data_IF_180989776815
#
_entry.id   IF_180989776815
#
_cell.length_a   1.000
_cell.length_b   1.000
_cell.length_c   1.000
_cell.angle_alpha   90.00
_cell.angle_beta   90.00
_cell.angle_gamma   90.00
#
_symmetry.space_group_name_H-M   'P 1'
#
loop_
_entity.id
_entity.type
_entity.pdbx_description
1 polymer ?
#
# COMPACT_ATOMS: atom_id res chain seq x y z
N UNK A 1 -16.86 -16.41 -58.26
CA UNK A 1 -15.82 -16.51 -58.15
C UNK A 1 -15.06 -16.18 -56.65
N UNK A 2 -14.54 -16.65 -55.71
CA UNK A 2 -14.19 -16.44 -54.47
C UNK A 2 -12.38 -15.68 -54.93
N UNK A 3 -12.36 -14.43 -54.73
CA UNK A 3 -11.02 -13.81 -54.59
C UNK A 3 -9.80 -14.36 -53.63
N UNK A 4 -8.96 -15.26 -53.81
CA UNK A 4 -8.11 -15.80 -52.69
C UNK A 4 -7.09 -14.42 -52.40
N UNK A 5 -7.35 -14.07 -51.12
CA UNK A 5 -6.79 -13.78 -50.24
C UNK A 5 -5.56 -14.44 -49.68
N UNK A 6 -4.51 -14.30 -50.67
CA UNK A 6 -2.91 -14.68 -50.42
C UNK A 6 -2.34 -13.81 -48.90
N UNK A 7 -1.92 -14.60 -47.85
CA UNK A 7 -1.91 -14.18 -46.84
C UNK A 7 -0.10 -14.21 -46.59
N UNK A 8 0.47 -13.48 -47.48
CA UNK A 8 1.85 -13.47 -47.15
C UNK A 8 2.37 -13.33 -45.76
N UNK A 9 2.50 -14.00 -45.12
CA UNK A 9 3.18 -14.32 -43.91
C UNK A 9 4.72 -14.20 -43.94
N UNK A 10 5.24 -12.91 -44.21
CA UNK A 10 6.59 -13.03 -43.96
C UNK A 10 7.03 -13.24 -42.86
N UNK A 11 8.01 -14.13 -42.42
CA UNK A 11 8.52 -14.67 -41.43
C UNK A 11 9.58 -13.51 -41.03
N UNK A 12 9.63 -12.86 -40.47
CA UNK A 12 10.30 -11.50 -39.24
C UNK A 12 11.75 -12.22 -38.93
N UNK A 13 12.59 -12.02 -39.63
CA UNK A 13 14.07 -12.38 -39.20
C UNK A 13 14.77 -11.64 -38.55
N UNK A 14 14.47 -12.30 -37.28
CA UNK A 14 15.43 -11.86 -36.21
C UNK A 14 17.02 -11.73 -36.04
N UNK A 15 17.43 -10.63 -36.49
CA UNK A 15 18.92 -10.57 -36.30
C UNK A 15 19.43 -10.39 -35.00
N UNK A 16 20.50 -11.54 -35.07
CA UNK A 16 21.41 -11.98 -33.38
C UNK A 16 22.23 -10.70 -33.24
N UNK A 17 21.97 -9.82 -32.04
CA UNK A 17 22.62 -9.25 -31.85
C UNK A 17 24.56 -9.66 -31.61
N UNK A 18 25.20 -8.41 -32.35
CA UNK A 18 26.62 -9.22 -32.02
C UNK A 18 27.41 -9.56 -31.03
N UNK A 19 28.30 -9.95 -30.92
CA UNK A 19 29.70 -10.51 -29.62
C UNK A 19 29.14 -9.50 -28.98
N UNK A 20 30.40 -8.09 -29.28
CA UNK A 20 30.22 -6.77 -28.88
C UNK A 20 28.80 -6.08 -28.32
N UNK A 21 27.70 -6.09 -29.06
CA UNK A 21 26.61 -5.63 -28.43
C UNK A 21 25.96 -5.95 -27.21
N UNK A 22 26.08 -7.38 -26.98
CA UNK A 22 25.85 -8.36 -26.33
C UNK A 22 26.34 -8.37 -24.59
N UNK A 23 28.19 -7.92 -24.71
CA UNK A 23 28.91 -7.23 -23.97
C UNK A 23 28.47 -6.35 -23.39
N UNK A 24 28.07 -5.42 -24.00
CA UNK A 24 28.04 -4.00 -23.94
C UNK A 24 26.18 -3.59 -23.15
N UNK A 25 26.02 -4.50 -23.53
CA UNK A 25 24.12 -4.27 -23.12
C UNK A 25 23.88 -5.41 -21.72
N UNK A 26 25.00 -6.36 -21.64
CA UNK A 26 24.95 -7.23 -20.29
C UNK A 26 24.32 -6.86 -19.00
N UNK A 27 25.47 -5.29 -18.85
CA UNK A 27 24.94 -4.88 -17.12
C UNK A 27 23.03 -3.95 -17.35
N UNK A 28 23.11 -3.56 -18.20
CA UNK A 28 21.68 -2.86 -18.68
C UNK A 28 20.98 -4.51 -18.84
N UNK A 29 20.87 -5.08 -19.06
CA UNK A 29 19.90 -6.38 -19.26
C UNK A 29 19.89 -6.69 -18.14
N UNK A 30 21.12 -6.98 -17.03
CA UNK A 30 21.07 -7.91 -15.78
C UNK A 30 20.26 -6.84 -14.96
N UNK A 31 20.33 -5.88 -15.26
CA UNK A 31 19.14 -4.73 -14.33
C UNK A 31 17.99 -4.75 -14.50
N UNK A 32 17.30 -5.10 -15.62
CA UNK A 32 16.02 -5.08 -15.90
C UNK A 32 15.75 -6.60 -15.99
N UNK A 33 16.29 -7.47 -15.65
CA UNK A 33 15.99 -8.97 -15.73
C UNK A 33 15.81 -9.45 -14.23
N UNK A 34 17.07 -8.20 -13.36
CA UNK A 34 16.76 -7.86 -11.43
C UNK A 34 15.68 -7.14 -11.32
N UNK A 35 14.87 -6.18 -11.80
CA UNK A 35 13.69 -5.46 -12.19
C UNK A 35 12.64 -6.71 -12.20
N UNK A 36 13.08 -7.09 -13.36
CA UNK A 36 11.31 -8.02 -13.77
C UNK A 36 11.47 -8.99 -12.68
N UNK A 37 12.20 -9.68 -12.00
CA UNK A 37 12.28 -10.95 -11.43
C UNK A 37 11.88 -10.42 -10.06
N UNK A 38 12.87 -9.17 -9.94
CA UNK A 38 12.24 -8.33 -8.08
C UNK A 38 10.63 -7.97 -8.00
N UNK A 39 10.65 -7.71 -9.17
CA UNK A 39 8.47 -6.80 -9.56
C UNK A 39 7.96 -8.19 -9.77
N UNK A 40 8.41 -9.73 -10.26
CA UNK A 40 7.64 -10.89 -10.10
C UNK A 40 7.62 -11.89 -8.80
N UNK A 41 8.40 -11.08 -7.95
CA UNK A 41 8.74 -11.66 -6.90
C UNK A 41 7.53 -11.93 -5.78
N UNK A 42 6.87 -12.73 -4.83
CA UNK A 42 5.64 -12.86 -4.17
C UNK A 42 6.31 -12.63 -2.88
N UNK A 43 6.74 -11.02 -2.69
CA UNK A 43 6.80 -10.56 -1.36
C UNK A 43 6.13 -10.72 -0.27
N UNK A 44 5.08 -10.97 -0.91
CA UNK A 44 3.96 -10.53 0.73
C UNK A 44 4.08 -11.82 1.14
N UNK A 45 4.74 -13.14 0.42
CA UNK A 45 4.70 -14.33 1.29
C UNK A 45 6.13 -14.51 2.08
N UNK A 46 7.46 -13.96 1.64
CA UNK A 46 8.29 -13.95 2.66
C UNK A 46 8.48 -12.67 3.55
N UNK A 47 7.54 -11.69 3.51
CA UNK A 47 7.16 -10.46 4.67
C UNK A 47 6.47 -11.53 5.83
N UNK A 48 5.42 -12.07 5.08
CA UNK A 48 4.94 -12.96 6.34
C UNK A 48 5.59 -13.92 7.20
N UNK A 49 6.36 -15.05 6.46
CA UNK A 49 7.54 -15.91 7.37
C UNK A 49 8.34 -14.97 8.00
N UNK A 50 9.13 -14.09 6.99
CA UNK A 50 10.05 -13.30 8.50
C UNK A 50 9.58 -12.15 8.94
N UNK A 51 8.21 -11.85 9.35
CA UNK A 51 7.80 -10.94 10.26
C UNK A 51 8.12 -11.27 11.58
N UNK A 52 8.09 -12.52 11.83
CA UNK A 52 7.43 -13.09 12.99
C UNK A 52 9.65 -13.69 13.93
N UNK A 53 10.12 -13.78 13.34
CA UNK A 53 11.45 -14.58 13.72
C UNK A 53 12.40 -13.32 13.94
N UNK A 54 12.00 -12.04 12.92
CA UNK A 54 12.93 -10.36 13.18
C UNK A 54 12.13 -9.99 14.31
N UNK A 55 10.65 -10.10 14.59
CA UNK A 55 10.04 -9.50 16.21
C UNK A 55 10.87 -9.97 17.17
N UNK A 56 10.67 -11.19 17.13
CA UNK A 56 11.14 -12.61 18.15
C UNK A 56 13.02 -12.11 18.62
N UNK A 57 13.42 -11.66 17.16
CA UNK A 57 14.67 -11.29 17.32
C UNK A 57 15.21 -10.06 18.31
N UNK A 58 14.17 -9.19 17.59
CA UNK A 58 14.19 -7.83 18.28
C UNK A 58 13.86 -7.79 19.62
N UNK A 59 13.01 -8.27 20.39
CA UNK A 59 12.40 -8.67 21.54
C UNK A 59 13.42 -9.61 22.22
N UNK A 60 14.40 -10.20 22.10
CA UNK A 60 15.38 -11.43 22.43
C UNK A 60 16.20 -9.80 22.60
N UNK A 61 16.90 -9.11 21.42
CA UNK A 61 17.61 -8.51 21.85
C UNK A 61 17.80 -7.31 22.73
N UNK A 62 16.41 -6.55 22.65
CA UNK A 62 16.19 -5.57 23.82
C UNK A 62 16.03 -6.50 25.30
N UNK A 63 15.74 -7.90 25.59
CA UNK A 63 16.15 -8.58 26.73
C UNK A 63 17.35 -8.75 26.96
N UNK A 64 18.30 -8.99 26.05
CA UNK A 64 19.60 -9.47 25.99
C UNK A 64 20.45 -7.84 26.62
N UNK A 65 20.06 -6.93 26.29
CA UNK A 65 20.72 -5.83 26.17
C UNK A 65 20.30 -5.17 27.80
N UNK A 66 19.30 -5.58 28.32
CA UNK A 66 18.47 -5.50 29.53
C UNK A 66 19.35 -6.36 30.65
N UNK A 67 19.47 -7.55 30.33
CA UNK A 67 20.19 -8.45 30.99
C UNK A 67 21.29 -8.33 31.43
N UNK A 68 21.87 -7.97 30.36
CA UNK A 68 23.52 -7.20 30.30
C UNK A 68 23.96 -6.19 31.44
N UNK A 69 23.02 -5.72 31.75
CA UNK A 69 22.56 -4.83 33.02
C UNK A 69 22.38 -5.00 33.98
N UNK A 70 21.66 -6.51 34.53
CA UNK A 70 21.80 -6.77 35.66
C UNK A 70 22.68 -7.20 36.09
N UNK A 71 23.69 -7.56 34.93
CA UNK A 71 25.17 -8.29 35.80
C UNK A 71 26.09 -7.59 35.95
N UNK A 72 26.06 -6.32 35.49
CA UNK A 72 26.89 -5.12 36.12
C UNK A 72 26.99 -5.23 37.06
N UNK A 73 27.44 -4.22 37.29
CA UNK A 73 27.82 -3.76 39.01
C UNK A 73 27.11 -2.24 39.79
N UNK A 74 26.48 -1.65 38.25
CA UNK A 74 26.29 -0.77 38.75
C UNK A 74 24.79 -0.37 39.35
N UNK A 75 24.59 0.44 40.44
CA UNK A 75 23.30 0.59 40.95
C UNK A 75 22.24 1.57 40.36
N UNK A 76 23.07 2.38 39.30
CA UNK A 76 22.45 3.46 38.35
C UNK A 76 21.51 3.34 37.30
N UNK A 77 20.79 3.53 37.24
CA UNK A 77 19.67 3.62 36.03
C UNK A 77 20.47 3.83 34.57
N UNK A 78 20.95 2.74 33.79
CA UNK A 78 21.73 2.95 33.08
C UNK A 78 21.85 4.55 31.79
N UNK A 79 20.70 5.20 31.78
CA UNK A 79 19.99 6.02 31.26
C UNK A 79 20.56 7.22 32.45
N UNK A 80 20.62 7.66 33.07
CA UNK A 80 21.04 9.07 33.73
C UNK A 80 22.30 8.61 34.33
N UNK A 81 23.24 7.47 34.13
CA UNK A 81 24.18 7.49 34.98
C UNK A 81 25.59 8.44 34.69
N UNK A 82 26.15 9.27 35.24
CA UNK A 82 26.78 10.33 34.49
C UNK A 82 28.46 9.81 34.28
N UNK A 83 28.81 8.60 35.07
CA UNK A 83 30.07 7.83 35.15
C UNK A 83 29.65 6.34 34.30
N UNK A 84 29.10 6.35 32.99
CA UNK A 84 29.28 5.34 32.12
C UNK A 84 30.41 4.78 31.51
N UNK A 85 30.90 3.55 31.67
CA UNK A 85 32.14 2.72 30.96
C UNK A 85 31.52 3.06 29.70
N UNK A 86 32.24 2.96 28.28
CA UNK A 86 32.28 2.96 27.31
C UNK A 86 31.36 2.04 26.49
N UNK A 87 30.97 0.87 27.23
CA UNK A 87 30.70 -0.02 26.76
C UNK A 87 29.03 0.04 27.55
N UNK A 88 28.62 0.36 28.50
CA UNK A 88 27.18 0.61 28.92
C UNK A 88 27.07 1.86 27.94
N UNK A 89 27.69 2.71 27.25
CA UNK A 89 27.13 3.65 26.70
C UNK A 89 26.42 3.38 25.46
N UNK A 90 27.38 2.58 24.58
CA UNK A 90 26.90 1.35 23.60
C UNK A 90 25.68 1.22 23.61
N UNK A 91 25.58 0.29 24.54
CA UNK A 91 24.18 -0.80 25.27
C UNK A 91 23.04 -0.03 25.43
N UNK A 92 24.03 1.54 26.11
CA UNK A 92 22.52 2.62 25.52
C UNK A 92 21.94 3.05 24.46
N UNK A 93 22.97 3.56 23.71
CA UNK A 93 22.64 3.57 22.61
C UNK A 93 22.19 2.31 21.86
N UNK A 94 22.51 1.18 21.65
CA UNK A 94 21.65 0.51 21.23
C UNK A 94 20.21 0.32 21.23
N UNK A 95 19.57 0.32 22.74
CA UNK A 95 18.42 0.84 23.46
C UNK A 95 17.60 1.47 22.87
N UNK A 96 18.16 3.02 22.72
CA UNK A 96 17.47 4.08 22.46
C UNK A 96 17.24 3.93 20.51
N UNK A 97 18.35 3.16 20.19
CA UNK A 97 18.25 2.61 18.81
C UNK A 97 16.93 2.01 18.31
N UNK A 98 16.66 0.91 19.29
CA UNK A 98 15.87 0.28 19.09
C UNK A 98 14.57 0.63 19.58
N UNK A 99 14.45 1.08 20.51
CA UNK A 99 13.00 2.60 20.99
C UNK A 99 13.00 3.06 19.50
N UNK A 100 13.57 4.14 19.29
CA UNK A 100 13.63 4.64 18.21
C UNK A 100 12.66 4.13 16.62
N UNK A 101 12.96 2.38 16.73
CA UNK A 101 13.32 2.00 15.35
C UNK A 101 11.71 1.33 15.95
N UNK A 102 11.20 1.07 16.92
CA UNK A 102 9.80 0.95 17.50
C UNK A 102 8.43 1.68 17.23
N UNK A 103 9.45 2.89 17.47
CA UNK A 103 8.53 4.15 17.50
C UNK A 103 8.58 4.40 15.80
N UNK A 104 9.52 4.47 15.11
CA UNK A 104 9.52 4.84 13.98
C UNK A 104 8.26 4.05 13.05
N UNK A 105 8.41 2.21 13.57
CA UNK A 105 7.53 1.20 13.07
C UNK A 105 6.07 1.68 13.20
N UNK A 106 5.58 2.07 14.56
CA UNK A 106 4.38 2.57 14.69
C UNK A 106 3.64 3.54 14.02
N UNK A 107 4.63 4.57 14.07
CA UNK A 107 4.30 5.92 13.08
C UNK A 107 3.83 5.15 12.03
N UNK A 108 5.12 4.81 11.06
CA UNK A 108 4.79 4.31 9.94
C UNK A 108 3.38 3.20 9.66
N UNK A 109 3.20 2.27 10.60
CA UNK A 109 2.24 1.90 10.13
C UNK A 109 0.66 2.85 9.87
N UNK A 110 0.69 3.55 11.65
CA UNK A 110 -0.45 4.48 11.58
C UNK A 110 -0.02 5.62 10.36
N UNK A 111 0.50 5.71 9.87
CA UNK A 111 0.61 6.87 8.73
C UNK A 111 0.40 5.81 7.31
N UNK A 112 0.56 4.50 7.56
CA UNK A 112 0.29 3.63 5.74
C UNK A 112 -1.25 4.27 5.45
N UNK A 113 -1.39 4.56 4.03
CA UNK A 113 -2.46 4.72 4.00
C UNK A 113 -2.67 4.48 2.22
N UNK A 114 -3.93 4.56 1.67
CA UNK A 114 -3.90 4.00 0.72
C UNK A 114 -5.01 4.50 -0.16
N UNK A 115 -4.81 5.45 -1.49
CA UNK A 115 -5.85 6.51 -1.69
C UNK A 115 -6.53 5.54 -3.33
N UNK A 116 -8.29 5.58 -2.69
CA UNK A 116 -8.85 4.70 -4.06
C UNK A 116 -9.44 5.69 -4.30
N UNK A 117 -9.45 6.00 -5.92
CA UNK A 117 -9.98 6.95 -6.82
C UNK A 117 -11.67 6.03 -7.05
N UNK A 118 -12.82 6.99 -7.01
CA UNK A 118 -14.21 7.03 -7.48
C UNK A 118 -14.83 7.87 -8.84
N UNK A 119 -14.50 7.11 -9.82
CA UNK A 119 -14.51 7.94 -11.02
C UNK A 119 -15.96 8.08 -11.41
N UNK A 120 -17.20 6.99 -10.87
CA UNK A 120 -18.67 7.03 -11.17
C UNK A 120 -19.52 7.70 -10.28
N UNK A 121 -18.76 7.79 -9.01
CA UNK A 121 -19.32 8.52 -7.67
C UNK A 121 -19.84 10.19 -8.79
N UNK A 122 -21.22 10.81 -7.92
CA UNK A 122 -21.79 11.60 -8.14
C UNK A 122 -20.76 13.03 -7.62
N UNK A 123 -20.68 13.63 -7.89
CA UNK A 123 -19.75 15.15 -7.77
C UNK A 123 -20.19 15.75 -6.02
N UNK A 124 -21.53 15.70 -6.57
CA UNK A 124 -22.58 16.65 -5.73
C UNK A 124 -23.27 15.80 -4.47
N UNK A 125 -23.12 14.47 -4.35
CA UNK A 125 -23.35 13.62 -3.32
C UNK A 125 -21.77 13.23 -2.60
N UNK A 126 -21.47 13.21 -1.19
CA UNK A 126 -20.29 13.31 -0.44
C UNK A 126 -20.41 11.78 -0.22
N UNK A 127 -19.51 10.81 -0.73
CA UNK A 127 -19.51 9.64 0.08
C UNK A 127 -19.39 9.34 1.64
N UNK A 128 -20.70 8.39 2.15
CA UNK A 128 -20.57 8.32 3.47
C UNK A 128 -19.46 7.78 4.15
N UNK A 129 -18.35 8.47 4.63
CA UNK A 129 -16.78 8.40 4.75
C UNK A 129 -16.26 9.22 5.22
N UNK A 130 -15.40 9.51 6.45
CA UNK A 130 -14.81 10.74 7.16
C UNK A 130 -13.18 10.60 6.57
N UNK A 131 -12.96 9.57 5.46
CA UNK A 131 -11.89 9.50 5.54
C UNK A 131 -12.04 10.24 3.75
N UNK A 132 -13.38 10.45 3.07
CA UNK A 132 -13.33 10.92 2.06
C UNK A 132 -12.63 12.56 1.64
N UNK A 133 -12.42 13.11 0.49
CA UNK A 133 -11.91 14.04 0.16
C UNK A 133 -12.06 14.33 -1.34
N UNK A 134 -12.37 15.36 -1.98
CA UNK A 134 -12.03 15.97 -3.71
C UNK A 134 -10.59 15.86 -3.91
N UNK A 135 -10.04 15.17 -5.12
CA UNK A 135 -9.33 15.23 -5.42
C UNK A 135 -8.74 15.87 -6.83
N UNK A 136 -8.09 16.65 -7.58
CA UNK A 136 -8.23 16.67 -8.87
C UNK A 136 -7.80 15.81 -9.70
N UNK A 137 -8.16 15.45 -11.21
CA UNK A 137 -7.55 14.33 -11.65
C UNK A 137 -6.33 15.42 -12.58
N UNK A 138 -5.37 14.63 -12.85
CA UNK A 138 -4.28 15.38 -13.50
C UNK A 138 -3.03 15.55 -12.42
N UNK A 139 -3.42 15.45 -11.18
CA UNK A 139 -1.92 16.26 -10.57
C UNK A 139 -0.72 15.24 -10.07
N UNK A 140 0.18 14.92 -11.00
CA UNK A 140 0.55 13.95 -11.23
C UNK A 140 1.82 13.99 -10.11
N UNK A 141 1.90 14.83 -8.78
CA UNK A 141 2.65 15.00 -7.99
C UNK A 141 2.57 13.36 -6.86
N UNK A 142 2.36 12.54 -7.14
CA UNK A 142 2.49 11.17 -6.40
C UNK A 142 3.26 11.37 -5.27
N UNK A 143 4.01 12.04 -5.38
CA UNK A 143 4.92 12.43 -3.90
C UNK A 143 4.54 12.93 -3.03
N UNK A 144 3.42 14.03 -3.30
CA UNK A 144 3.33 14.98 -2.47
C UNK A 144 2.05 14.48 -1.54
N UNK A 145 1.14 13.65 -2.40
CA UNK A 145 0.29 12.94 -1.63
C UNK A 145 0.72 11.94 -0.36
N UNK A 146 2.13 11.29 -0.81
CA UNK A 146 2.21 10.19 -0.16
C UNK A 146 3.00 10.91 1.05
N UNK A 147 3.21 10.01 2.44
CA UNK A 147 3.82 10.19 3.48
C UNK A 147 5.64 9.63 2.70
N UNK A 148 6.87 11.04 3.02
CA UNK A 148 6.28 11.88 4.00
C UNK A 148 6.08 13.35 3.41
N UNK A 149 6.53 13.21 2.25
CA UNK A 149 5.75 14.64 1.29
C UNK A 149 4.04 15.65 1.43
N UNK A 150 3.14 14.38 2.25
CA UNK A 150 2.39 15.58 2.88
C UNK A 150 2.72 16.11 3.71
N UNK A 151 3.37 16.03 4.92
CA UNK A 151 3.83 16.74 5.72
C UNK A 151 4.53 18.18 5.09
N UNK A 152 5.78 17.34 4.42
CA UNK A 152 6.61 18.45 3.96
C UNK A 152 5.90 19.41 2.91
N UNK A 153 5.25 19.07 2.27
CA UNK A 153 4.35 19.77 1.44
C UNK A 153 3.29 20.72 1.93
N UNK A 154 2.69 20.12 3.48
CA UNK A 154 1.76 21.02 4.22
C UNK A 154 2.66 22.00 5.12
N UNK A 155 3.72 22.22 4.89
CA UNK A 155 4.36 23.34 5.90
C UNK A 155 5.14 24.13 4.75
N UNK A 156 5.56 24.08 3.47
CA UNK A 156 5.99 24.39 2.45
C UNK A 156 4.94 25.06 1.77
N UNK A 157 3.67 24.72 1.39
CA UNK A 157 2.49 25.78 1.24
C UNK A 157 1.80 26.71 1.77
N UNK A 158 2.21 26.41 3.17
CA UNK A 158 1.46 27.21 3.98
C UNK A 158 2.75 28.69 4.24
N UNK A 159 3.82 28.40 3.58
CA UNK A 159 4.86 29.71 2.86
C UNK A 159 5.12 29.74 1.94
N UNK A 160 4.68 29.21 0.88
CA UNK A 160 5.17 29.88 -0.71
C UNK A 160 4.29 29.23 -1.20
N UNK A 161 3.07 29.15 -1.22
CA UNK A 161 1.99 28.64 -2.58
C UNK A 161 0.49 29.82 -2.33
N UNK A 162 0.55 30.70 -3.72
CA UNK A 162 -0.49 31.27 -4.13
C UNK A 162 -1.25 30.01 -4.86
N UNK A 163 -2.28 29.80 -4.69
CA UNK A 163 -3.42 28.79 -5.11
C UNK A 163 -3.89 29.44 -6.48
N UNK A 164 -3.61 29.43 -7.62
CA UNK A 164 -4.33 30.23 -8.61
C UNK A 164 -5.37 28.88 -8.87
N UNK A 165 -6.31 28.65 -8.67
CA UNK A 165 -7.59 28.14 -8.91
C UNK A 165 -8.11 28.31 -10.50
N UNK A 166 -8.04 27.03 -11.34
CA UNK A 166 -7.76 26.77 -12.66
C UNK A 166 -9.09 26.05 -12.62
N UNK A 167 -10.40 26.79 -13.78
CA UNK A 167 -11.43 26.47 -13.62
C UNK A 167 -11.74 25.29 -14.76
N UNK A 168 -10.79 25.04 -15.48
CA UNK A 168 -11.21 23.30 -16.58
C UNK A 168 -10.75 22.37 -15.83
N UNK A 169 -10.30 22.37 -14.31
CA UNK A 169 -9.85 21.18 -13.37
C UNK A 169 -11.03 20.06 -13.33
N UNK A 170 -10.90 18.89 -13.77
CA UNK A 170 -11.32 17.66 -13.44
C UNK A 170 -11.26 17.33 -12.16
N UNK A 171 -12.33 16.63 -10.96
CA UNK A 171 -12.34 16.34 -9.62
C UNK A 171 -12.94 15.17 -9.38
N UNK A 172 -12.81 14.12 -8.97
CA UNK A 172 -12.54 13.03 -8.12
C UNK A 172 -12.62 12.72 -6.80
N UNK A 173 -14.04 12.26 -6.24
CA UNK A 173 -13.84 11.73 -4.79
C UNK A 173 -13.14 10.50 -4.28
N UNK A 174 -12.14 10.59 -3.60
CA UNK A 174 -10.46 9.70 -3.14
C UNK A 174 -11.29 9.73 -1.82
N UNK A 175 -11.12 8.36 -0.98
CA UNK A 175 -11.00 7.91 -0.50
C UNK A 175 -10.02 7.24 0.15
N UNK A 176 -9.07 7.77 1.12
CA UNK A 176 -7.83 6.89 2.41
C UNK A 176 -8.21 6.30 2.67
N UNK A 177 -7.70 5.14 2.14
CA UNK A 177 -8.12 3.54 3.39
C UNK A 177 -6.88 3.52 4.32
N UNK A 178 -6.70 3.06 5.28
CA UNK A 178 -5.71 2.38 6.44
C UNK A 178 -5.11 1.40 5.52
N UNK A 179 -3.64 0.58 5.24
CA UNK A 179 -3.28 -0.43 4.31
C UNK A 179 -2.03 -0.39 4.32
N UNK A 180 -1.58 -1.18 5.91
CA UNK A 180 -0.18 -1.09 6.23
C UNK A 180 0.44 -2.47 5.83
N UNK A 181 1.35 -2.31 5.42
CA UNK A 181 2.39 -3.71 4.73
C UNK A 181 2.35 -4.78 6.09
N UNK A 182 2.15 -5.76 5.76
CA UNK A 182 1.75 -7.01 6.47
C UNK A 182 3.09 -7.23 7.61
N UNK A 183 4.30 -6.85 7.13
CA UNK A 183 5.47 -6.54 7.38
C UNK A 183 5.80 -6.08 8.70
N UNK A 184 5.26 -4.63 8.79
CA UNK A 184 5.63 -3.76 9.46
C UNK A 184 4.39 -3.87 10.85
N UNK A 185 3.08 -3.99 10.02
CA UNK A 185 2.29 -4.56 11.18
C UNK A 185 2.22 -5.48 11.78
N UNK A 186 2.55 -6.81 11.48
CA UNK A 186 3.32 -7.93 12.38
C UNK A 186 4.41 -7.39 13.24
N UNK A 187 5.36 -6.86 13.23
CA UNK A 187 6.19 -6.18 14.28
C UNK A 187 5.91 -5.33 14.64
N UNK A 188 4.77 -4.55 14.38
CA UNK A 188 3.61 -3.82 15.61
C UNK A 188 3.39 -4.09 16.25
N UNK A 189 2.50 -5.32 16.49
CA UNK A 189 2.17 -6.05 16.84
C UNK A 189 2.91 -6.62 17.72
N UNK A 190 4.47 -7.54 17.52
CA UNK A 190 5.05 -8.08 18.36
C UNK A 190 6.21 -7.46 19.13
N UNK A 191 6.08 -6.04 18.70
CA UNK A 191 7.59 -5.09 19.10
C UNK A 191 7.22 -4.08 19.35
N UNK A 192 6.16 -3.71 19.85
CA UNK A 192 5.45 -2.60 20.05
C UNK A 192 6.15 -0.97 20.84
N UNK A 193 5.79 -0.26 20.32
CA UNK A 193 6.65 0.99 21.32
C UNK A 193 6.44 1.10 22.95
N UNK A 194 4.91 0.30 23.11
CA UNK A 194 4.68 0.36 24.42
C UNK A 194 5.34 -1.05 25.36
N UNK A 195 5.84 -1.63 24.76
CA UNK A 195 6.42 -3.24 25.00
C UNK A 195 7.65 -2.93 25.11
N UNK A 196 8.24 -1.69 24.53
CA UNK A 196 9.99 -1.83 24.90
C UNK A 196 9.74 -0.63 25.80
N UNK A 197 8.97 0.37 25.91
CA UNK A 197 8.84 1.30 27.48
C UNK A 197 9.08 0.49 28.44
N UNK A 198 8.06 -0.89 28.41
CA UNK A 198 7.61 -1.35 29.29
C UNK A 198 9.11 -2.06 30.22
N UNK A 199 9.96 -2.93 29.06
CA UNK A 199 11.35 -3.17 29.11
C UNK A 199 11.98 -2.44 29.88
N UNK A 200 11.89 -1.25 29.10
CA UNK A 200 12.95 -0.26 29.85
C UNK A 200 12.58 0.43 31.47
N UNK A 201 11.20 0.51 31.41
CA UNK A 201 11.18 1.06 32.93
C UNK A 201 10.22 0.97 34.18
N UNK A 202 10.54 -0.92 33.40
CA UNK A 202 10.35 -1.82 34.58
C UNK A 202 10.97 -2.02 35.68
N UNK A 203 11.24 -1.72 36.43
CA UNK A 203 12.21 -1.82 37.47
C UNK A 203 11.42 -1.88 38.91
N UNK A 204 11.96 -3.05 40.18
CA UNK A 204 10.96 -3.33 41.20
C UNK A 204 10.97 -2.04 42.02
N UNK A 205 11.64 -1.07 42.15
CA UNK A 205 11.85 -0.03 42.70
C UNK A 205 10.84 1.31 42.34
N UNK A 206 10.37 1.27 41.01
CA UNK A 206 9.53 1.79 40.42
C UNK A 206 8.12 1.65 39.75
N UNK A 207 7.56 1.76 41.01
CA UNK A 207 5.96 1.00 40.54
C UNK A 207 5.34 2.26 40.21
N UNK A 208 5.40 3.83 39.95
CA UNK A 208 4.71 4.82 39.87
C UNK A 208 4.31 4.69 38.14
N UNK A 209 5.20 3.72 37.71
CA UNK A 209 5.62 3.92 36.06
C UNK A 209 4.41 2.70 35.62
N UNK A 210 3.98 2.05 36.56
CA UNK A 210 3.40 0.32 35.78
C UNK A 210 2.17 1.56 35.49
N UNK A 211 1.33 2.07 35.98
CA UNK A 211 -0.15 2.72 36.04
C UNK A 211 -0.18 3.48 34.29
N UNK A 212 0.93 4.16 33.95
CA UNK A 212 1.52 4.55 33.02
C UNK A 212 1.30 4.15 31.71
N UNK A 213 2.24 2.60 31.93
CA UNK A 213 2.64 1.92 30.97
C UNK A 213 1.42 1.05 30.65
N UNK A 214 0.05 0.31 31.72
CA UNK A 214 -1.07 0.37 31.53
C UNK A 214 -1.87 0.90 30.84
N UNK A 215 -1.95 2.53 31.20
CA UNK A 215 -2.58 3.27 30.28
C UNK A 215 -1.94 3.62 28.74
N UNK A 216 -0.77 3.58 28.51
CA UNK A 216 -0.66 3.47 27.30
C UNK A 216 -1.04 2.53 26.81
N UNK A 217 -0.70 1.17 27.09
CA UNK A 217 -1.29 -0.10 26.10
C UNK A 217 -2.45 0.21 25.78
N UNK A 218 -3.26 0.65 26.72
CA UNK A 218 -5.23 0.48 26.60
C UNK A 218 -5.47 1.93 25.90
N UNK A 219 -4.56 2.74 25.63
CA UNK A 219 -4.35 3.97 24.80
C UNK A 219 -4.11 3.36 22.89
N UNK A 220 -2.75 2.90 23.03
CA UNK A 220 -2.37 2.29 21.62
C UNK A 220 -3.34 0.61 20.89
N UNK A 221 -4.17 0.31 22.18
CA UNK A 221 -5.23 -0.98 21.72
C UNK A 221 -6.46 -0.30 20.72
N UNK A 222 -6.51 1.06 21.62
CA UNK A 222 -7.98 1.69 21.64
C UNK A 222 -7.68 2.55 20.23
N UNK A 223 -6.82 3.06 19.86
CA UNK A 223 -6.27 3.81 18.33
C UNK A 223 -6.34 2.82 17.32
N UNK A 224 -5.69 1.58 17.85
CA UNK A 224 -5.72 0.25 16.39
C UNK A 224 -7.14 -0.15 16.25
N UNK A 225 -7.93 -0.25 17.20
CA UNK A 225 -9.57 -0.63 16.96
C UNK A 225 -10.54 0.51 16.42
N UNK A 226 -10.30 1.62 16.66
CA UNK A 226 -10.48 2.38 15.69
C UNK A 226 -10.56 2.92 14.81
N UNK A 227 -9.36 2.44 14.09
CA UNK A 227 -8.51 2.71 12.79
C UNK A 227 -9.11 1.73 12.11
N UNK A 228 -9.20 0.58 12.56
CA UNK A 228 -9.63 -0.84 11.96
C UNK A 228 -11.00 -0.80 11.97
N UNK A 229 -12.02 -0.29 12.71
CA UNK A 229 -13.81 -0.11 12.99
C UNK A 229 -13.26 0.90 11.47
N UNK A 230 -12.81 2.26 11.26
CA UNK A 230 -13.19 2.54 9.76
C UNK A 230 -12.13 2.17 8.42
N UNK A 231 -11.59 1.55 9.02
CA UNK A 231 -10.92 0.37 7.76
C UNK A 231 -11.92 -0.84 7.26
N UNK A 232 -12.83 -1.31 7.99
CA UNK A 232 -13.97 -2.22 7.93
C UNK A 232 -14.93 -0.85 6.69
N UNK A 233 -15.36 0.24 7.35
CA UNK A 233 -16.37 0.60 6.81
C UNK A 233 -15.72 1.23 5.68
N UNK A 234 -14.68 1.89 5.26
CA UNK A 234 -14.27 2.28 4.10
C UNK A 234 -13.92 1.37 2.57
N UNK A 235 -13.68 0.02 3.17
CA UNK A 235 -13.54 -1.65 2.56
C UNK A 235 -14.97 -1.73 1.84
N UNK A 236 -15.53 -1.67 2.73
CA UNK A 236 -17.50 -2.01 2.43
C UNK A 236 -17.57 -0.52 1.17
N UNK A 237 -17.93 0.55 1.47
CA UNK A 237 -17.84 1.34 0.77
C UNK A 237 -17.35 1.34 -0.64
N UNK A 238 -15.90 1.01 -0.59
CA UNK A 238 -15.58 1.00 -1.96
C UNK A 238 -15.53 -0.46 -2.78
N UNK A 239 -15.95 -1.81 -1.79
CA UNK A 239 -16.58 -2.95 -2.51
C UNK A 239 -17.98 -2.62 -3.04
N UNK A 240 -18.53 -1.40 -2.57
CA UNK A 240 -20.04 -1.19 -3.39
C UNK A 240 -19.48 -0.35 -4.51
N UNK A 241 -18.67 0.87 -4.35
CA UNK A 241 -18.30 1.79 -5.38
C UNK A 241 -17.60 0.99 -6.78
N UNK A 242 -16.83 -0.16 -6.46
CA UNK A 242 -16.37 -1.20 -7.49
C UNK A 242 -17.86 -1.83 -7.88
N UNK A 243 -18.61 -2.08 -7.36
CA UNK A 243 -19.71 -2.77 -8.09
C UNK A 243 -20.71 -2.04 -8.95
N UNK A 244 -20.60 -1.07 -8.12
CA UNK A 244 -21.50 0.43 -9.46
C UNK A 244 -20.50 0.38 -10.49
N UNK A 245 -19.54 0.71 -10.35
CA UNK A 245 -18.66 0.64 -11.48
C UNK A 245 -18.75 -0.26 -12.54
N UNK A 246 -18.49 -1.24 -11.96
CA UNK A 246 -18.98 -2.28 -13.16
C UNK A 246 -20.07 -2.42 -13.48
N UNK A 247 -20.53 -2.45 -13.21
CA UNK A 247 -21.87 -2.52 -13.51
C UNK A 247 -22.73 -1.30 -14.55
N UNK A 248 -22.12 -0.22 -14.26
CA UNK A 248 -22.26 0.84 -15.64
C UNK A 248 -21.23 0.85 -16.35
N UNK A 249 -20.33 0.46 -16.22
CA UNK A 249 -19.13 0.39 -17.58
C UNK A 249 -18.85 -0.78 -18.05
N UNK A 250 -19.48 -1.88 -17.64
CA UNK A 250 -18.97 -3.73 -17.85
C UNK A 250 -20.73 -4.40 -18.09
N UNK A 251 -21.69 -4.37 -17.31
CA UNK A 251 -22.62 -4.75 -17.34
C UNK A 251 -23.66 -4.06 -18.14
N UNK A 252 -23.95 -2.96 -17.83
CA UNK A 252 -25.40 -2.28 -18.21
C UNK A 252 -24.80 -2.11 -19.39
N UNK A 253 -23.63 -1.91 -20.62
CA UNK A 253 -23.42 -1.40 -21.89
C UNK A 253 -23.90 -3.16 -22.45
N UNK A 254 -23.65 -4.34 -21.77
CA UNK A 254 -23.64 -5.39 -22.55
C UNK A 254 -25.41 -6.16 -22.61
N UNK A 255 -25.64 -5.88 -21.27
CA UNK A 255 -27.08 -6.42 -21.01
C UNK A 255 -27.93 -5.73 -21.47
N UNK A 256 -28.28 -4.34 -21.41
CA UNK A 256 -29.35 -3.57 -22.05
C UNK A 256 -29.26 -3.07 -23.50
N UNK A 257 -28.12 -3.43 -24.20
CA UNK A 257 -27.97 -3.22 -25.29
C UNK A 257 -29.35 -3.39 -26.36
N UNK A 258 -30.03 -2.39 -26.77
CA UNK A 258 -30.93 -2.66 -28.04
C UNK A 258 -30.85 -3.74 -29.23
N UNK A 259 -31.53 -4.08 -29.19
CA UNK A 259 -31.43 -5.45 -29.88
C UNK A 259 -32.67 -4.96 -31.11
N UNK A 260 -32.64 -5.37 -32.22
CA UNK A 260 -33.97 -5.30 -33.10
C UNK A 260 -34.01 -6.47 -33.68
N UNK A 261 -35.24 -7.41 -33.55
CA UNK A 261 -35.12 -8.46 -34.60
C UNK A 261 -35.71 -8.17 -35.65
N UNK A 262 -35.09 -8.82 -36.88
CA UNK A 262 -34.84 -8.58 -38.12
C UNK A 262 -35.91 -9.77 -38.39
N UNK A 263 -36.94 -9.57 -38.75
CA UNK A 263 -37.68 -10.72 -39.57
C UNK A 263 -37.09 -10.99 -40.82
N UNK A 264 -36.70 -12.13 -41.40
CA UNK A 264 -36.25 -12.28 -43.02
C UNK A 264 -37.44 -13.28 -43.36
N UNK A 265 -38.05 -13.07 -44.05
CA UNK A 265 -38.96 -13.83 -44.81
C UNK A 265 -38.25 -14.59 -46.02
N UNK A 266 -38.19 -16.10 -45.97
CA UNK A 266 -37.62 -16.48 -47.22
C UNK A 266 -39.09 -17.08 -48.26
N UNK A 267 -38.45 -16.10 -49.26
CA UNK A 267 -40.03 -16.19 -50.10
C UNK A 267 -39.36 -17.81 -50.31
N UNK A 268 -40.43 -18.85 -50.04
CA UNK A 268 -40.60 -20.52 -50.58
C UNK A 268 -40.93 -20.00 -52.35
N UNK A 269 -39.89 -19.34 -53.43
CA UNK A 269 -40.21 -20.02 -54.61
C UNK A 269 -40.63 -21.29 -55.00
N UNK A 270 -41.84 -21.52 -55.42
CA UNK A 270 -42.68 -23.21 -55.28
C UNK A 270 -42.17 -23.23 -57.11
N UNK A 271 -41.01 -24.54 -56.61
CA UNK A 271 -40.59 -25.13 -57.85
C UNK A 271 -41.85 -25.22 -59.05
N UNK A 272 -42.94 -25.34 -58.71
CA UNK A 272 -43.90 -25.32 -59.48
C UNK A 272 -44.11 -23.76 -60.60
N UNK A 273 -43.47 -23.23 -60.78
CA UNK A 273 -43.65 -21.40 -61.35
C UNK A 273 -42.42 -22.31 -62.41
N UNK A 274 -41.56 -22.84 -62.44
CA UNK A 274 -40.51 -23.26 -63.37
C UNK A 274 -40.64 -24.27 -64.35
N UNK A 275 -42.15 -24.53 -64.33
CA UNK A 275 -42.17 -25.72 -65.30
C UNK A 275 -43.48 -25.34 -66.37
N UNK A 276 -43.52 -24.08 -65.92
CA UNK A 276 -44.30 -23.42 -67.39
C UNK A 276 -43.81 -22.82 -68.17
N UNK A 277 -42.24 -22.63 -68.38
CA UNK A 277 -41.85 -22.31 -69.83
C UNK A 277 -41.13 -23.33 -70.23
N UNK A 278 -41.70 -24.57 -71.02
CA UNK A 278 -40.84 -25.62 -71.77
C UNK A 278 -41.94 -25.55 -72.75
#
# INVERSE_FOLDING_TARGET
MPDSIERNRHRRVIRRASLWERITSWPSNKLTEIQEDWALNDWDSIYKKLSWPVSLFLNGLSISLRLSYWFGTSKYDPVFNPRMSTFELWIALFEWILLILSIANAIFVYMSVKEYQMFEHDIDSRPNSPNAYLKEIGDTNYWISSFPGSIIYGLYSRLFDETVINEERQYVWVIRTWDPPIFFLNIFCYYSPAQVLILQYLDADNYQHILLAAAFVGFNLKMVIKIYEELIKDKQLIAGEIMNEYNKKLVYPHLFVRKFEIGTQTNPVSTWELEGYG
#
